data_IF_742367723401
#
_entry.id   IF_742367723401
#
_cell.length_a   1.000
_cell.length_b   1.000
_cell.length_c   1.000
_cell.angle_alpha   90.00
_cell.angle_beta   90.00
_cell.angle_gamma   90.00
#
_symmetry.space_group_name_H-M   'P 1'
#
loop_
_entity.id
_entity.type
_entity.pdbx_description
1 polymer ?
#
# COMPACT_ATOMS: atom_id res chain seq x y z
N UNK A 1 22.63 12.58 1.02
CA UNK A 1 23.50 12.03 1.68
C UNK A 1 23.49 10.64 0.70
N UNK A 2 24.68 9.47 0.64
CA UNK A 2 24.47 8.30 -0.17
C UNK A 2 23.75 7.29 0.89
N UNK A 3 22.84 6.82 0.55
CA UNK A 3 22.52 5.78 1.49
C UNK A 3 23.87 4.71 1.84
N UNK A 4 23.84 4.07 2.94
CA UNK A 4 24.69 2.70 3.29
C UNK A 4 24.45 1.86 2.50
N UNK A 5 25.11 1.31 1.80
CA UNK A 5 24.55 0.12 0.50
C UNK A 5 24.22 -0.87 1.66
N UNK A 6 25.22 -1.47 2.69
CA UNK A 6 24.82 -2.48 3.17
C UNK A 6 23.11 -2.65 4.02
N UNK A 7 23.12 -1.46 4.30
CA UNK A 7 21.71 -1.11 4.48
C UNK A 7 20.32 -1.29 4.24
N UNK A 8 20.64 -1.31 2.60
CA UNK A 8 19.87 -1.78 1.32
C UNK A 8 19.45 -3.02 1.25
N UNK A 9 20.47 -3.74 1.66
CA UNK A 9 20.06 -5.51 1.80
C UNK A 9 18.81 -5.57 2.56
N UNK A 10 18.73 -5.16 3.30
CA UNK A 10 17.35 -5.22 3.82
C UNK A 10 16.19 -4.77 3.47
N UNK A 11 16.30 -3.86 2.36
CA UNK A 11 14.97 -3.35 1.89
C UNK A 11 14.48 -5.00 0.68
N UNK A 12 13.22 -4.38 0.05
CA UNK A 12 12.33 -5.86 -0.62
C UNK A 12 13.41 -5.73 -1.77
N UNK A 13 13.79 -4.81 -2.64
CA UNK A 13 14.15 -5.11 -4.11
C UNK A 13 15.78 -5.45 -3.87
N UNK A 14 16.10 -5.37 -3.03
CA UNK A 14 17.86 -5.98 -2.74
C UNK A 14 17.86 -6.78 -1.86
N UNK A 15 16.95 -7.84 -1.42
CA UNK A 15 17.10 -8.81 -0.67
C UNK A 15 17.89 -9.86 -1.23
N UNK A 16 18.50 -10.67 -1.06
CA UNK A 16 19.63 -11.63 -1.16
C UNK A 16 20.53 -11.41 -2.63
N UNK A 17 20.70 -10.17 -2.64
CA UNK A 17 21.69 -9.45 -3.37
C UNK A 17 23.04 -10.17 -2.67
N UNK A 18 23.51 -10.33 -3.57
CA UNK A 18 25.30 -10.65 -2.83
C UNK A 18 26.18 -9.53 -2.61
N UNK A 19 27.47 -9.77 -2.01
CA UNK A 19 28.22 -8.10 -1.65
C UNK A 19 29.30 -7.85 -3.15
N UNK A 20 29.17 -8.60 -3.71
CA UNK A 20 30.12 -8.53 -5.22
C UNK A 20 29.17 -7.62 -5.70
N UNK A 21 28.17 -8.09 -6.46
CA UNK A 21 27.23 -7.60 -6.98
C UNK A 21 26.46 -5.80 -6.35
N UNK A 22 26.63 -6.01 -5.06
CA UNK A 22 26.60 -4.58 -4.64
C UNK A 22 27.48 -3.60 -5.08
N UNK A 23 28.70 -4.25 -4.34
CA UNK A 23 29.89 -3.07 -4.86
C UNK A 23 29.40 -2.77 -6.14
N UNK A 24 29.67 -3.42 -7.09
CA UNK A 24 29.86 -3.14 -8.38
C UNK A 24 28.42 -2.24 -9.08
N UNK A 25 27.06 -2.07 -8.67
CA UNK A 25 25.94 -1.30 -8.53
C UNK A 25 26.44 -0.11 -7.93
N UNK A 26 27.39 0.17 -6.24
CA UNK A 26 27.60 0.64 -5.72
C UNK A 26 28.84 2.09 -6.45
N UNK A 27 29.38 1.58 -7.57
CA UNK A 27 30.14 2.12 -8.94
C UNK A 27 29.67 2.85 -9.86
N UNK A 28 28.52 2.36 -10.42
CA UNK A 28 27.87 2.45 -11.40
C UNK A 28 26.37 3.67 -11.02
N UNK A 29 26.04 3.10 -9.47
CA UNK A 29 25.02 3.77 -9.47
C UNK A 29 25.20 4.46 -7.83
N UNK A 30 24.66 6.32 -7.84
CA UNK A 30 24.50 6.46 -6.48
C UNK A 30 22.83 6.64 -6.02
N UNK A 31 22.73 5.67 -5.46
CA UNK A 31 21.05 5.62 -4.32
C UNK A 31 21.52 6.83 -3.15
N UNK A 32 20.74 7.78 -3.52
CA UNK A 32 20.70 8.49 -2.05
C UNK A 32 19.58 7.95 -1.32
N UNK A 33 19.61 8.73 0.01
CA UNK A 33 18.18 9.04 0.92
C UNK A 33 18.00 10.08 1.59
N UNK A 34 16.73 10.65 1.23
CA UNK A 34 16.25 11.70 1.79
C UNK A 34 15.17 11.32 2.97
N UNK A 35 15.49 12.82 4.14
CA UNK A 35 14.51 12.36 5.19
C UNK A 35 13.12 13.28 5.30
N UNK A 36 12.31 13.01 5.30
CA UNK A 36 10.97 13.41 5.35
C UNK A 36 10.69 13.68 6.98
N UNK A 37 9.92 14.93 6.85
CA UNK A 37 9.34 15.30 8.21
C UNK A 37 7.78 14.49 8.02
N UNK A 38 7.35 14.26 9.80
CA UNK A 38 5.95 14.17 9.18
C UNK A 38 4.81 15.20 8.68
N UNK A 39 3.76 14.35 7.87
CA UNK A 39 3.33 14.94 7.20
C UNK A 39 3.56 15.47 5.55
N UNK A 40 4.93 15.30 5.71
CA UNK A 40 5.15 15.33 3.93
C UNK A 40 4.34 14.27 3.39
N UNK A 41 3.98 15.14 2.01
CA UNK A 41 3.53 14.07 1.45
C UNK A 41 5.02 13.28 0.64
N UNK A 42 4.68 11.65 0.13
CA UNK A 42 5.93 10.97 -0.48
C UNK A 42 5.26 10.86 -1.97
N UNK A 43 3.89 10.87 -2.27
CA UNK A 43 3.45 9.95 -3.39
C UNK A 43 1.98 10.90 -3.30
N UNK A 44 1.54 11.88 -4.57
CA UNK A 44 -0.09 12.17 -4.39
C UNK A 44 -0.93 11.58 -5.38
N UNK A 45 -2.22 10.56 -5.21
CA UNK A 45 -3.29 10.48 -6.13
C UNK A 45 -3.11 10.90 -7.64
N UNK A 46 -3.07 10.63 -8.55
CA UNK A 46 -2.98 11.04 -9.90
C UNK A 46 -1.46 11.58 -10.14
N UNK A 47 -0.72 11.85 -9.68
CA UNK A 47 0.55 12.22 -10.14
C UNK A 47 1.25 11.14 -10.31
N UNK A 48 2.34 11.31 -11.40
CA UNK A 48 3.02 11.23 -12.57
C UNK A 48 3.84 10.12 -11.91
N UNK A 49 4.19 8.51 -11.92
CA UNK A 49 5.04 7.71 -11.29
C UNK A 49 6.38 7.31 -11.89
N UNK A 50 7.38 8.31 -11.92
CA UNK A 50 8.38 8.78 -12.63
C UNK A 50 9.56 7.58 -11.87
N UNK A 51 9.53 7.64 -10.87
CA UNK A 51 10.18 6.88 -9.64
C UNK A 51 9.91 5.72 -8.71
N UNK A 52 11.09 4.70 -8.06
CA UNK A 52 10.42 3.96 -7.41
C UNK A 52 10.63 4.89 -6.19
N UNK A 53 9.62 4.48 -5.36
CA UNK A 53 9.70 5.26 -3.73
C UNK A 53 9.67 4.33 -2.94
N UNK A 54 11.01 4.03 -1.96
CA UNK A 54 10.97 2.90 -1.36
C UNK A 54 11.60 4.06 0.25
N UNK A 55 10.19 3.60 1.44
CA UNK A 55 10.62 4.15 2.73
C UNK A 55 11.32 2.92 3.78
N UNK A 56 12.46 3.54 3.61
CA UNK A 56 13.18 2.48 3.91
C UNK A 56 13.13 2.58 5.78
N UNK A 57 12.56 3.75 6.79
CA UNK A 57 12.06 3.69 8.23
C UNK A 57 11.30 4.63 8.18
N UNK A 58 10.36 4.75 8.90
CA UNK A 58 9.15 5.27 9.72
C UNK A 58 7.60 4.89 9.42
N UNK A 59 6.95 5.37 9.57
CA UNK A 59 5.59 4.58 9.30
C UNK A 59 4.62 5.82 8.29
N UNK A 60 3.96 5.12 6.93
CA UNK A 60 3.51 6.29 5.95
C UNK A 60 1.84 6.20 6.11
N UNK A 61 1.14 6.67 6.47
CA UNK A 61 -0.37 6.60 5.70
C UNK A 61 -0.45 6.87 4.48
N UNK A 62 -1.44 5.63 3.64
CA UNK A 62 -1.79 5.61 2.63
C UNK A 62 -3.40 6.16 2.38
N UNK A 63 -4.00 6.56 1.71
CA UNK A 63 -5.38 6.94 1.42
C UNK A 63 -5.73 6.98 -0.32
N UNK A 64 -6.52 6.12 -0.48
CA UNK A 64 -7.53 5.97 -1.81
C UNK A 64 -8.63 6.38 -1.42
N UNK A 65 -9.58 6.94 -2.05
CA UNK A 65 -10.92 7.32 -2.24
C UNK A 65 -11.77 7.23 -3.35
N UNK A 66 -13.09 6.90 -3.44
CA UNK A 66 -14.09 6.44 -4.19
C UNK A 66 -14.10 7.32 -5.00
N UNK A 67 -14.21 6.92 -6.65
CA UNK A 67 -14.28 8.05 -7.25
C UNK A 67 -15.40 9.21 -7.22
N UNK A 68 -16.57 9.13 -6.39
CA UNK A 68 -17.41 9.92 -6.20
C UNK A 68 -16.91 10.50 -4.72
N UNK A 69 -15.69 10.24 -4.65
CA UNK A 69 -15.61 10.78 -2.58
C UNK A 69 -16.24 10.19 -1.52
N UNK A 70 -17.21 9.50 -1.95
CA UNK A 70 -18.53 9.24 -0.99
C UNK A 70 -17.59 8.35 0.42
N UNK A 71 -16.73 7.55 0.25
CA UNK A 71 -15.91 6.86 1.35
C UNK A 71 -14.66 7.00 1.00
N UNK A 72 -13.48 7.03 1.91
CA UNK A 72 -12.07 6.80 2.17
C UNK A 72 -11.34 5.58 2.59
N UNK A 73 -10.22 4.78 2.39
CA UNK A 73 -9.66 4.00 3.03
C UNK A 73 -8.33 4.36 3.60
N UNK A 74 -8.10 4.61 4.57
CA UNK A 74 -6.53 4.78 5.39
C UNK A 74 -6.28 3.65 6.33
N UNK A 75 -4.67 3.25 5.44
CA UNK A 75 -3.86 2.39 5.84
C UNK A 75 -2.33 3.03 6.31
N UNK A 76 -2.46 1.91 7.47
CA UNK A 76 -1.10 2.99 8.23
C UNK A 76 -0.13 1.81 7.83
N UNK A 77 0.86 2.61 7.35
CA UNK A 77 1.94 1.32 6.60
C UNK A 77 3.12 1.29 7.31
N UNK A 78 4.14 -0.02 8.21
CA UNK A 78 5.07 0.78 8.13
C UNK A 78 6.35 -0.19 7.47
N UNK A 79 7.49 0.94 7.42
CA UNK A 79 8.93 0.47 6.56
C UNK A 79 9.46 -0.72 7.49
N UNK A 80 9.61 -1.75 6.79
CA UNK A 80 10.09 -1.22 5.03
C UNK A 80 8.87 -1.28 4.01
N UNK A 81 9.18 -0.31 3.00
CA UNK A 81 7.71 -0.56 2.31
C UNK A 81 8.38 0.58 0.90
N UNK A 82 7.44 -0.39 -0.22
CA UNK A 82 7.95 0.30 -1.34
C UNK A 82 6.67 0.64 -1.79
N UNK A 83 6.37 1.89 -2.58
CA UNK A 83 5.14 2.75 -2.70
C UNK A 83 4.88 2.17 -4.14
N UNK A 84 3.31 1.54 -4.60
CA UNK A 84 3.00 1.33 -5.46
C UNK A 84 3.99 1.52 -6.83
N UNK A 85 4.51 -0.13 -6.47
CA UNK A 85 6.08 -0.27 -8.01
C UNK A 85 5.05 -0.63 -9.56
N UNK A 86 3.90 -1.07 -9.11
CA UNK A 86 3.46 -1.50 -10.24
C UNK A 86 2.99 -0.58 -11.44
N UNK A 87 3.19 0.89 -10.97
CA UNK A 87 3.08 1.41 -11.14
C UNK A 87 4.04 3.06 -12.62
N UNK A 88 5.39 1.91 -11.80
CA UNK A 88 6.48 3.07 -12.53
C UNK A 88 6.62 2.43 -14.39
N UNK A 89 5.74 1.20 -14.79
CA UNK A 89 5.69 1.10 -15.74
C UNK A 89 4.42 0.65 -16.19
N UNK A 90 4.03 0.10 -17.56
CA UNK A 90 2.63 0.04 -18.18
C UNK A 90 1.91 1.13 -18.73
N UNK A 91 0.49 0.82 -18.53
CA UNK A 91 0.45 2.54 -19.85
C UNK A 91 -0.59 3.52 -18.67
N UNK A 92 -0.77 3.58 -17.28
CA UNK A 92 -1.01 4.16 -16.45
C UNK A 92 -0.42 4.22 -15.61
N UNK A 93 0.84 5.35 -15.89
CA UNK A 93 2.17 5.30 -14.67
C UNK A 93 1.47 6.84 -13.81
N UNK A 94 0.38 6.52 -12.80
CA UNK A 94 0.13 7.33 -12.31
C UNK A 94 -0.40 6.87 -11.10
N UNK A 95 0.23 7.21 -9.62
CA UNK A 95 -0.18 6.93 -8.27
C UNK A 95 -1.74 6.94 -8.53
N UNK A 96 -2.17 5.41 -7.77
CA UNK A 96 -4.20 5.45 -7.20
C UNK A 96 -4.33 5.69 -5.92
N UNK A 97 -3.09 6.54 -5.11
CA UNK A 97 -3.29 6.61 -3.76
C UNK A 97 -2.24 7.84 -3.09
N UNK A 98 -2.80 8.94 -2.23
CA UNK A 98 -2.14 9.43 -1.66
C UNK A 98 -1.40 8.98 -0.63
N UNK A 99 -0.04 9.13 -0.19
CA UNK A 99 0.89 8.74 0.86
C UNK A 99 1.49 9.52 1.19
N UNK A 100 1.65 9.91 2.42
CA UNK A 100 1.74 10.36 3.80
C UNK A 100 2.80 10.79 4.85
N UNK A 101 3.57 10.78 4.95
CA UNK A 101 4.70 10.52 6.32
C UNK A 101 4.02 10.70 7.66
N UNK A 102 3.37 9.79 8.32
CA UNK A 102 2.62 9.98 9.79
C UNK A 102 3.96 10.03 10.80
N UNK A 103 5.29 9.61 10.70
CA UNK A 103 6.01 9.87 11.51
C UNK A 103 7.49 10.64 10.24
N UNK A 104 8.63 11.14 10.95
CA UNK A 104 9.48 11.07 10.91
C UNK A 104 10.40 9.53 9.23
N UNK A 105 10.43 9.96 8.59
CA UNK A 105 10.67 8.55 7.19
C UNK A 105 11.75 8.93 6.50
N UNK A 106 12.78 7.68 6.25
CA UNK A 106 13.76 7.50 5.49
C UNK A 106 13.17 7.23 4.05
N UNK A 107 13.57 8.08 3.27
CA UNK A 107 13.53 7.50 1.66
C UNK A 107 14.20 7.80 1.01
N UNK A 108 14.05 6.54 0.24
CA UNK A 108 15.26 6.23 -1.37
C UNK A 108 14.23 6.42 -2.32
N UNK A 109 14.81 7.24 -3.64
CA UNK A 109 13.89 7.13 -5.09
C UNK A 109 15.19 6.90 -5.77
N UNK A 110 14.64 6.23 -6.76
CA UNK A 110 15.18 5.65 -7.89
C UNK A 110 14.34 5.59 -9.00
N UNK A 111 14.93 6.87 -9.92
CA UNK A 111 13.93 7.23 -10.92
C UNK A 111 14.07 6.49 -12.35
N UNK A 112 13.51 6.41 -12.77
CA UNK A 112 12.66 5.51 -13.64
C UNK A 112 14.36 4.97 -14.62
N UNK A 113 14.92 6.08 -14.81
CA UNK A 113 15.90 5.21 -15.61
C UNK A 113 16.99 4.69 -14.96
N UNK A 114 17.32 5.15 -13.83
CA UNK A 114 18.09 4.11 -13.09
C UNK A 114 17.50 2.63 -12.69
N UNK A 115 16.46 2.90 -12.68
CA UNK A 115 15.65 1.43 -12.36
C UNK A 115 15.92 0.13 -13.46
N UNK A 116 15.77 0.89 -14.79
CA UNK A 116 16.42 0.14 -15.73
C UNK A 116 17.83 0.01 -15.92
N UNK A 117 18.82 0.49 -15.74
CA UNK A 117 20.29 0.17 -14.98
C UNK A 117 20.32 -0.77 -14.49
N UNK A 118 19.69 -0.69 -12.95
CA UNK A 118 19.40 -1.67 -11.64
C UNK A 118 19.41 -2.93 -12.59
N UNK A 119 18.04 -3.29 -13.40
CA UNK A 119 17.46 -4.19 -14.00
C UNK A 119 18.66 -4.99 -14.92
N UNK A 120 19.18 -4.13 -15.65
CA UNK A 120 20.07 -4.54 -16.64
C UNK A 120 21.93 -5.37 -15.74
N UNK A 121 22.13 -4.58 -14.76
CA UNK A 121 23.21 -4.86 -14.08
C UNK A 121 23.17 -6.49 -12.75
N UNK A 122 21.63 -6.12 -12.40
CA UNK A 122 21.37 -6.69 -11.36
C UNK A 122 20.10 -8.30 -11.56
N UNK A 123 20.50 -9.26 -11.95
CA UNK A 123 19.65 -10.25 -11.90
C UNK A 123 18.59 -10.55 -10.22
N UNK A 124 18.99 -10.20 -9.30
CA UNK A 124 18.57 -10.16 -8.23
C UNK A 124 17.43 -9.27 -8.02
N UNK A 125 17.76 -7.82 -8.28
CA UNK A 125 16.93 -7.19 -8.35
C UNK A 125 15.55 -6.53 -9.41
N UNK A 126 16.14 -7.11 -10.03
CA UNK A 126 14.77 -7.67 -11.59
C UNK A 126 13.90 -8.84 -11.45
N UNK A 127 14.39 -9.51 -10.41
CA UNK A 127 13.48 -11.03 -9.96
C UNK A 127 12.87 -9.89 -8.98
N UNK A 128 13.51 -9.79 -8.02
CA UNK A 128 12.72 -9.02 -6.54
C UNK A 128 11.33 -7.56 -6.80
N UNK A 129 11.77 -6.81 -8.07
CA UNK A 129 11.00 -6.36 -8.76
C UNK A 129 9.93 -6.90 -9.57
N UNK A 130 10.00 -7.76 -10.21
CA UNK A 130 9.24 -8.48 -10.76
C UNK A 130 7.99 -9.25 -9.98
N UNK A 131 8.97 -10.00 -8.57
CA UNK A 131 7.95 -10.87 -8.11
C UNK A 131 7.27 -10.06 -7.22
N UNK A 132 7.41 -8.94 -6.94
CA UNK A 132 6.58 -7.73 -6.30
C UNK A 132 5.69 -7.43 -7.23
N UNK A 133 5.87 -6.92 -8.37
CA UNK A 133 4.60 -6.77 -9.48
C UNK A 133 3.77 -7.59 -9.57
N UNK A 134 4.11 -8.74 -9.68
CA UNK A 134 3.20 -9.73 -9.79
C UNK A 134 2.93 -10.24 -9.30
N UNK A 135 3.19 -10.12 -7.91
CA UNK A 135 2.18 -10.42 -6.48
C UNK A 135 1.45 -9.67 -6.58
N UNK A 136 1.29 -8.29 -6.74
CA UNK A 136 0.41 -6.96 -6.22
C UNK A 136 -0.96 -7.70 -7.92
N UNK A 137 -0.48 -7.68 -8.96
CA UNK A 137 -1.25 -8.21 -10.07
C UNK A 137 -1.95 -9.46 -9.61
N UNK A 138 -1.60 -10.42 -8.96
CA UNK A 138 -2.30 -11.54 -8.10
C UNK A 138 -3.54 -11.51 -7.35
N UNK A 139 -2.81 -10.17 -6.60
CA UNK A 139 -4.22 -9.93 -5.81
C UNK A 139 -5.29 -9.02 -6.05
N UNK A 140 -4.94 -8.32 -7.00
CA UNK A 140 -6.22 -7.19 -7.70
C UNK A 140 -7.34 -8.18 -8.80
N UNK A 141 -6.35 -9.81 -9.15
CA UNK A 141 -6.76 -10.81 -10.20
C UNK A 141 -7.97 -11.32 -9.09
N UNK A 142 -7.57 -11.32 -8.17
CA UNK A 142 -8.33 -12.64 -6.97
C UNK A 142 -10.37 -11.98 -6.46
N UNK A 143 -9.26 -10.59 -6.68
CA UNK A 143 -10.44 -9.66 -5.80
C UNK A 143 -12.10 -10.18 -6.88
N UNK A 144 -11.91 -9.97 -8.68
CA UNK A 144 -13.05 -10.39 -9.20
C UNK A 144 -14.29 -11.58 -9.22
N UNK A 145 -13.62 -12.42 -8.61
CA UNK A 145 -14.31 -13.93 -7.69
C UNK A 145 -14.81 -14.31 -7.64
N UNK A 146 -15.04 -13.21 -6.08
CA UNK A 146 -15.38 -13.92 -4.94
C UNK A 146 -17.21 -13.63 -5.50
N UNK A 147 -17.75 -15.19 -4.97
CA UNK A 147 -19.55 -15.01 -4.72
C UNK A 147 -19.97 -14.15 -4.27
N UNK A 148 -21.17 -13.64 -4.54
CA UNK A 148 -21.84 -12.57 -3.72
C UNK A 148 -22.75 -12.95 -3.20
N UNK A 149 -23.38 -14.73 -3.06
CA UNK A 149 -24.35 -14.99 -1.53
C UNK A 149 -23.49 -15.22 -0.36
N UNK A 150 -23.58 -14.01 0.28
CA UNK A 150 -22.15 -14.22 1.51
C UNK A 150 -22.88 -13.31 2.51
N UNK A 151 -23.51 -13.73 3.32
CA UNK A 151 -24.23 -12.92 4.96
C UNK A 151 -23.22 -11.47 4.88
N UNK A 152 -23.70 -10.59 5.68
CA UNK A 152 -23.83 -8.75 5.49
C UNK A 152 -22.29 -8.78 6.26
N UNK A 153 -22.19 -9.61 7.31
CA UNK A 153 -21.02 -9.27 7.95
C UNK A 153 -19.50 -9.41 6.77
N UNK A 154 -19.67 -10.68 6.23
CA UNK A 154 -18.94 -11.38 5.13
C UNK A 154 -18.35 -10.21 4.13
N UNK A 155 -19.84 -10.00 3.90
CA UNK A 155 -19.75 -8.61 2.85
C UNK A 155 -19.07 -7.25 2.86
N UNK A 156 -19.21 -6.64 4.54
CA UNK A 156 -18.68 -5.61 5.00
C UNK A 156 -16.83 -6.09 4.88
N UNK A 157 -16.92 -7.09 5.50
CA UNK A 157 -15.03 -7.31 5.37
C UNK A 157 -14.77 -7.36 3.93
N UNK A 158 -15.52 -8.52 3.31
CA UNK A 158 -14.54 -8.17 1.83
C UNK A 158 -14.90 -6.74 1.42
N UNK A 159 -15.75 -6.20 1.49
CA UNK A 159 -15.87 -4.95 0.69
C UNK A 159 -14.33 -3.87 1.21
N UNK A 160 -14.29 -4.03 2.47
CA UNK A 160 -13.16 -3.60 3.24
C UNK A 160 -11.56 -4.16 2.51
N UNK A 161 -11.49 -5.21 2.58
CA UNK A 161 -10.43 -6.12 2.43
C UNK A 161 -9.85 -6.04 0.92
N UNK A 162 -11.19 -5.65 0.07
CA UNK A 162 -10.88 -5.43 -1.12
C UNK A 162 -10.35 -4.07 -2.29
N UNK A 163 -10.58 -3.13 -1.41
CA UNK A 163 -10.39 -1.82 -1.51
C UNK A 163 -9.22 -1.27 -0.85
N UNK A 164 -8.40 -2.08 0.49
CA UNK A 164 -6.90 -2.21 0.58
C UNK A 164 -6.28 -2.25 -0.34
N UNK A 165 -4.85 -1.44 -0.42
CA UNK A 165 -3.55 -1.53 -0.95
C UNK A 165 -2.78 -2.57 -0.44
N UNK A 166 -2.52 -3.12 1.10
CA UNK A 166 -2.19 -3.96 1.85
C UNK A 166 -3.01 -4.76 2.52
N UNK A 167 -2.87 -6.31 2.45
CA UNK A 167 -3.73 -7.11 2.88
C UNK A 167 -3.80 -6.86 4.83
N UNK A 168 -2.39 -6.54 5.35
CA UNK A 168 -2.44 -6.22 6.81
C UNK A 168 -2.46 -5.12 7.43
N UNK A 169 -2.47 -5.19 8.65
CA UNK A 169 -2.25 -3.94 9.59
C UNK A 169 -3.08 -3.15 9.99
N UNK A 170 -3.41 -2.01 10.51
CA UNK A 170 -4.39 -1.05 10.79
C UNK A 170 -4.44 -0.45 9.55
N UNK A 171 -6.32 -0.21 9.67
CA UNK A 171 -6.89 0.71 8.39
C UNK A 171 -8.29 1.14 9.43
N UNK A 172 -8.53 2.19 8.39
CA UNK A 172 -9.71 3.50 8.44
C UNK A 172 -10.76 3.33 7.36
N UNK A 173 -12.12 2.84 7.44
CA UNK A 173 -12.91 3.32 6.38
C UNK A 173 -13.86 4.47 7.14
N UNK A 174 -13.45 5.57 6.31
CA UNK A 174 -14.17 6.39 6.43
C UNK A 174 -15.50 6.32 5.60
N UNK A 175 -16.40 6.53 6.30
CA UNK A 175 -17.92 6.96 5.70
C UNK A 175 -19.01 6.83 6.44
N UNK A 176 -20.01 7.31 5.75
CA UNK A 176 -21.38 6.91 6.18
C UNK A 176 -22.06 6.13 5.99
N UNK A 177 -23.14 5.58 7.31
CA UNK A 177 -23.63 4.19 7.24
C UNK A 177 -24.56 4.07 6.04
N UNK A 178 -25.22 5.31 5.92
CA UNK A 178 -25.83 5.35 4.43
C UNK A 178 -25.56 4.69 2.62
N UNK A 179 -24.11 5.78 3.25
CA UNK A 179 -23.19 5.11 2.34
C UNK A 179 -23.12 4.02 2.00
N UNK A 180 -22.56 3.06 2.72
CA UNK A 180 -22.20 1.57 2.99
C UNK A 180 -23.40 0.74 2.87
N UNK A 181 -24.39 1.13 3.47
CA UNK A 181 -25.40 0.21 3.11
C UNK A 181 -26.02 0.27 0.75
N UNK A 182 -25.64 1.76 0.66
CA UNK A 182 -25.99 1.79 -0.78
C UNK A 182 -24.52 0.98 -1.46
N UNK A 183 -23.81 1.10 -0.91
CA UNK A 183 -22.17 -0.08 -1.92
C UNK A 183 -22.74 -1.61 -1.32
N UNK A 184 -23.10 -1.55 -0.61
CA UNK A 184 -22.95 -3.09 -0.38
C UNK A 184 -25.19 -4.17 -0.42
N UNK A 185 -25.75 -2.96 -1.35
CA UNK A 185 -27.01 -2.84 -1.42
C UNK A 185 -28.21 -4.02 -0.43
N UNK A 186 -27.81 -3.01 0.61
CA UNK A 186 -28.60 -4.02 1.88
C UNK A 186 -29.04 -2.16 2.68
N UNK A 187 -29.86 -2.57 3.97
CA UNK A 187 -30.22 -1.85 4.59
C UNK A 187 -29.40 -1.02 5.40
N UNK A 188 -29.56 0.07 5.73
CA UNK A 188 -28.89 0.52 7.34
C UNK A 188 -28.89 -0.04 7.94
N UNK A 189 -30.08 -0.48 8.38
CA UNK A 189 -30.27 -0.88 9.90
C UNK A 189 -29.40 -2.68 9.86
N UNK A 190 -29.32 -3.10 8.30
CA UNK A 190 -28.95 -4.42 8.38
C UNK A 190 -27.30 -4.10 8.48
N UNK A 191 -26.72 -3.01 8.12
CA UNK A 191 -25.11 -2.66 8.30
C UNK A 191 -25.16 -2.40 9.89
N UNK A 192 -26.26 -1.85 10.35
CA UNK A 192 -25.90 -1.58 11.79
C UNK A 192 -25.72 -2.66 12.78
N UNK A 193 -26.51 -3.01 12.75
CA UNK A 193 -26.62 -4.58 13.27
C UNK A 193 -25.50 -5.37 12.62
N UNK A 194 -24.53 -5.36 11.56
CA UNK A 194 -23.81 -6.49 11.13
C UNK A 194 -22.33 -6.13 11.35
N UNK A 195 -22.58 -4.57 11.74
CA UNK A 195 -21.02 -4.16 12.18
C UNK A 195 -20.86 -4.55 14.09
N UNK A 196 -22.06 -4.18 14.76
CA UNK A 196 -21.86 -4.68 15.73
C UNK A 196 -21.59 -5.63 16.01
N UNK A 197 -22.49 -6.58 15.72
CA UNK A 197 -21.93 -8.10 16.05
C UNK A 197 -20.42 -8.52 15.49
N UNK A 198 -20.07 -7.65 14.26
CA UNK A 198 -18.20 -7.30 14.13
C UNK A 198 -17.30 -7.03 15.46
N UNK A 199 -17.57 -6.05 15.94
CA UNK A 199 -17.22 -5.30 17.30
C UNK A 199 -17.28 -5.82 18.55
N UNK A 200 -18.64 -6.68 18.55
CA UNK A 200 -19.01 -7.91 19.81
C UNK A 200 -17.59 -8.69 19.50
N UNK A 201 -17.15 -9.10 18.44
CA UNK A 201 -16.19 -10.26 18.21
C UNK A 201 -14.87 -9.21 17.92
N UNK A 202 -14.82 -7.98 18.54
CA UNK A 202 -13.56 -7.09 18.74
C UNK A 202 -12.60 -7.48 17.44
N UNK A 203 -13.26 -7.79 16.27
CA UNK A 203 -12.55 -7.42 14.86
C UNK A 203 -12.49 -6.09 14.11
N UNK A 204 -13.55 -4.67 14.54
CA UNK A 204 -13.63 -3.51 14.34
C UNK A 204 -14.21 -2.89 15.33
N UNK A 205 -14.04 -1.27 15.71
CA UNK A 205 -14.58 -0.92 16.47
C UNK A 205 -14.84 0.67 15.40
N UNK A 206 -16.33 0.58 15.83
CA UNK A 206 -17.54 1.79 15.26
C UNK A 206 -17.52 3.32 16.00
N UNK A 207 -17.06 4.28 15.30
CA UNK A 207 -17.41 5.60 15.32
C UNK A 207 -18.58 6.03 14.29
N UNK A 208 -18.74 7.12 14.64
CA UNK A 208 -20.00 7.95 13.72
C UNK A 208 -19.79 7.99 12.30
N UNK A 209 -18.51 8.32 11.98
CA UNK A 209 -18.25 8.16 10.47
C UNK A 209 -16.63 7.24 10.50
N UNK A 210 -16.19 6.75 10.61
CA UNK A 210 -14.57 5.87 11.04
C UNK A 210 -15.39 4.82 11.41
N UNK A 211 -14.63 3.56 10.86
CA UNK A 211 -14.84 2.31 11.25
C UNK A 211 -13.17 1.93 10.94
N UNK A 212 -13.01 1.60 12.00
CA UNK A 212 -11.48 1.40 12.50
C UNK A 212 -11.18 -0.15 12.70
N UNK A 213 -10.08 -0.81 11.90
CA UNK A 213 -9.87 -1.78 11.99
C UNK A 213 -7.86 -2.30 12.19
N UNK A 214 -8.67 -2.68 13.57
CA UNK A 214 -6.75 -2.59 14.15
C UNK A 214 -5.80 -3.73 13.47
N UNK A 215 -6.39 -4.97 12.99
CA UNK A 215 -5.55 -6.01 12.42
C UNK A 215 -6.75 -6.40 11.30
N UNK A 216 -6.48 -5.65 10.02
CA UNK A 216 -6.66 -6.16 8.66
C UNK A 216 -7.10 -8.39 8.30
N UNK A 217 -5.84 -8.60 8.54
CA UNK A 217 -5.59 -10.19 8.74
C UNK A 217 -6.88 -10.57 9.60
N UNK A 218 -6.80 -10.50 10.63
CA UNK A 218 -7.80 -11.14 11.70
C UNK A 218 -9.65 -10.43 11.37
N UNK A 219 -9.48 -9.57 10.52
CA UNK A 219 -11.11 -9.46 9.83
C UNK A 219 -11.59 -10.35 8.69
#
# INVERSE_FOLDING_TARGET
MNYDFHSLLQLPLFLGMGRSELADIEQEVSIGSTHTKRGAILASENEACTALVLVAKGTVLASTRSDDHSYEIVETLQAPLLIQPEHIFGIKQRYTATFKASTYCEVIRIEKQMVLKLMEMSMTFRLNLMNIIATQSQRYSRRLWHQMNENIEKRIVRFIKDRCIYPAGQKQLRTKMTVLARELGCSRLEISEALHRLEEKQLLIVKRTIIEIPMLQLL
#
